data_IF_080872399114
#
_entry.id   IF_080872399114
#
_cell.length_a   1.000
_cell.length_b   1.000
_cell.length_c   1.000
_cell.angle_alpha   90.00
_cell.angle_beta   90.00
_cell.angle_gamma   90.00
#
_symmetry.space_group_name_H-M   'P 1'
#
loop_
_entity.id
_entity.type
_entity.pdbx_description
1 polymer ?
#
# COMPACT_ATOMS: atom_id res chain seq x y z
N UNK A 1 -5.15 9.41 -9.96
CA UNK A 1 -5.58 8.69 -8.54
C UNK A 1 -4.65 7.14 -8.54
N UNK A 2 -3.80 6.86 -7.93
CA UNK A 2 -2.88 5.45 -8.43
C UNK A 2 -3.93 4.77 -7.08
N UNK A 3 -4.32 3.38 -8.60
CA UNK A 3 -4.86 2.24 -7.48
C UNK A 3 -3.52 1.20 -7.37
N UNK A 4 -3.30 0.89 -6.17
CA UNK A 4 -2.54 -0.36 -6.11
C UNK A 4 -3.33 -1.32 -5.48
N UNK A 5 -2.98 -2.49 -5.89
CA UNK A 5 -3.66 -3.96 -5.73
C UNK A 5 -2.31 -4.92 -4.97
N UNK A 6 -3.51 -5.20 -3.92
CA UNK A 6 -2.09 -6.27 -2.97
C UNK A 6 -2.32 -7.64 -3.13
N UNK A 7 -1.40 -8.38 -2.50
CA UNK A 7 -1.61 -10.03 -3.10
C UNK A 7 -2.76 -10.69 -2.48
N UNK A 8 -3.14 -9.64 -1.91
CA UNK A 8 -4.53 -10.50 -0.52
C UNK A 8 -5.81 -10.16 -1.45
N UNK A 9 -5.88 -9.18 -2.49
CA UNK A 9 -6.93 -8.87 -3.36
C UNK A 9 -7.67 -7.86 -2.89
N UNK A 10 -6.87 -6.67 -2.04
CA UNK A 10 -6.92 -5.47 -1.74
C UNK A 10 -6.85 -4.27 -2.79
N UNK A 11 -7.60 -3.60 -2.68
CA UNK A 11 -7.42 -2.09 -3.41
C UNK A 11 -7.24 -1.02 -2.77
N UNK A 12 -6.10 -0.57 -2.70
CA UNK A 12 -5.82 0.75 -1.92
C UNK A 12 -5.85 2.09 -2.65
N UNK A 13 -6.68 2.91 -3.35
CA UNK A 13 -6.56 3.94 -3.88
C UNK A 13 -5.66 5.25 -3.01
N UNK A 14 -4.44 5.87 -3.41
CA UNK A 14 -3.78 6.96 -3.07
C UNK A 14 -3.74 7.96 -3.90
N UNK A 15 -4.30 9.09 -3.26
CA UNK A 15 -4.44 10.15 -3.36
C UNK A 15 -3.22 11.20 -4.39
N UNK A 16 -2.14 10.47 -3.96
CA UNK A 16 -0.57 11.34 -4.29
C UNK A 16 0.29 10.35 -4.68
N UNK A 17 1.35 10.18 -5.22
CA UNK A 17 2.77 9.10 -5.58
C UNK A 17 2.73 8.93 -3.99
N UNK A 18 2.51 7.88 -3.51
CA UNK A 18 3.40 6.91 -2.30
C UNK A 18 4.65 5.80 -3.06
N UNK A 19 5.40 5.82 -1.78
CA UNK A 19 6.57 5.22 -1.71
C UNK A 19 6.25 3.95 -1.65
N UNK A 20 6.80 2.56 -2.00
CA UNK A 20 6.34 1.34 -1.44
C UNK A 20 6.77 1.00 -0.04
N UNK A 21 7.28 2.01 0.24
CA UNK A 21 7.64 2.20 2.11
C UNK A 21 6.54 2.56 2.84
N UNK A 22 5.93 3.81 1.78
CA UNK A 22 4.58 4.47 2.91
C UNK A 22 3.51 3.02 2.71
N UNK A 23 3.43 2.23 1.34
CA UNK A 23 2.43 1.33 1.35
C UNK A 23 2.45 0.18 2.58
N UNK A 24 3.58 -0.38 2.68
CA UNK A 24 4.15 -1.24 3.94
C UNK A 24 3.72 -0.34 5.44
N UNK A 25 4.29 0.34 5.52
CA UNK A 25 3.91 0.96 6.64
C UNK A 25 2.12 1.60 7.08
N UNK A 26 1.54 1.69 5.68
CA UNK A 26 0.04 1.83 5.80
C UNK A 26 -1.12 0.55 5.89
N UNK A 27 -0.08 -0.94 6.13
CA UNK A 27 -0.46 -2.49 5.98
C UNK A 27 -0.33 -2.63 7.29
N UNK A 28 0.83 -2.31 7.65
CA UNK A 28 1.29 -2.67 9.59
C UNK A 28 2.41 -3.57 9.69
N UNK A 29 2.76 -3.21 10.33
CA UNK A 29 4.08 -4.01 11.14
C UNK A 29 4.43 -5.66 10.72
N UNK A 30 3.24 -6.33 10.27
CA UNK A 30 3.88 -7.60 9.85
C UNK A 30 4.27 -7.85 7.91
N UNK A 31 4.03 -6.72 7.58
CA UNK A 31 4.45 -6.57 5.97
C UNK A 31 5.92 -5.64 6.04
N UNK A 32 6.32 -5.31 6.74
CA UNK A 32 7.79 -4.70 6.84
C UNK A 32 8.65 -5.08 7.42
N UNK A 33 8.70 -6.92 7.68
CA UNK A 33 9.40 -7.12 8.34
C UNK A 33 10.27 -8.19 6.71
#
# INVERSE_FOLDING_TARGET
MPVITLPDGSQRTFSSPVSVYDVAAKIGPGLAK
#
